data_IF_398942825525
#
_entry.id   IF_398942825525
#
_cell.length_a   1.000
_cell.length_b   1.000
_cell.length_c   1.000
_cell.angle_alpha   90.00
_cell.angle_beta   90.00
_cell.angle_gamma   90.00
#
_symmetry.space_group_name_H-M   'P 1'
#
loop_
_entity.id
_entity.type
_entity.pdbx_description
1 polymer ?
#
# COMPACT_ATOMS: atom_id res chain seq x y z
N UNK A 1 -6.24 10.82 20.84
CA UNK A 1 -7.22 9.66 21.12
C UNK A 1 -7.93 9.61 19.73
N UNK A 2 -7.19 7.87 19.02
CA UNK A 2 -7.75 7.08 18.10
C UNK A 2 -9.47 7.20 18.02
N UNK A 3 -9.71 7.96 16.79
CA UNK A 3 -11.39 7.54 16.59
C UNK A 3 -11.61 5.60 17.01
N UNK A 4 -12.39 5.38 17.39
CA UNK A 4 -12.70 3.93 17.69
C UNK A 4 -13.91 3.80 16.79
N UNK A 5 -13.42 3.72 15.61
CA UNK A 5 -14.47 3.14 14.75
C UNK A 5 -14.66 1.87 14.40
N UNK A 6 -16.37 1.86 15.04
CA UNK A 6 -16.97 0.48 15.37
C UNK A 6 -16.74 -0.37 13.77
N UNK A 7 -16.32 -1.41 13.73
CA UNK A 7 -16.26 -2.51 12.90
C UNK A 7 -17.61 -2.94 12.35
N UNK A 8 -18.69 -2.76 12.62
CA UNK A 8 -19.84 -2.15 11.92
C UNK A 8 -20.12 -1.36 11.06
N UNK A 9 -19.54 -0.35 11.74
CA UNK A 9 -19.94 0.82 10.21
C UNK A 9 -18.99 0.04 9.31
N UNK A 10 -17.64 -0.19 9.38
CA UNK A 10 -16.60 -1.05 8.03
C UNK A 10 -17.82 -1.75 7.32
N UNK A 11 -18.72 -2.69 7.93
CA UNK A 11 -19.03 -4.08 7.54
C UNK A 11 -20.25 -3.15 6.74
N UNK A 12 -21.03 -2.09 7.08
CA UNK A 12 -22.46 -1.43 6.48
C UNK A 12 -21.54 -0.65 5.18
N UNK A 13 -20.58 0.34 5.28
CA UNK A 13 -19.92 1.15 3.98
C UNK A 13 -19.47 -0.09 3.05
N UNK A 14 -18.95 -1.42 3.50
CA UNK A 14 -18.53 -1.90 2.16
C UNK A 14 -19.87 -2.70 1.90
N UNK A 15 -21.10 -3.03 2.90
CA UNK A 15 -22.18 -3.49 2.33
C UNK A 15 -22.94 -2.69 1.38
N UNK A 16 -22.66 -1.43 1.34
CA UNK A 16 -23.77 0.06 0.66
C UNK A 16 -22.98 0.26 -0.57
N UNK A 17 -21.39 -0.47 -0.55
CA UNK A 17 -20.50 -0.55 -1.82
C UNK A 17 -21.03 -1.80 -2.79
N UNK A 18 -20.89 -3.08 -2.08
CA UNK A 18 -21.18 -4.22 -2.48
C UNK A 18 -22.56 -4.11 -3.27
N UNK A 19 -23.50 -3.17 -2.71
CA UNK A 19 -25.00 -3.39 -3.60
C UNK A 19 -25.20 -2.25 -4.05
N UNK A 20 -24.13 -1.29 -4.23
CA UNK A 20 -24.71 -0.14 -5.39
C UNK A 20 -24.05 -1.04 -6.91
N UNK A 21 -25.61 -0.41 -7.64
CA UNK A 21 -25.18 -0.95 -9.06
C UNK A 21 -24.69 -0.38 -10.15
N UNK A 22 -23.15 -0.46 -9.68
CA UNK A 22 -22.40 0.62 -10.38
C UNK A 22 -22.81 0.75 -12.09
N UNK A 23 -23.14 -0.59 -12.21
CA UNK A 23 -22.89 -0.63 -14.28
C UNK A 23 -23.99 0.08 -14.02
N UNK A 24 -25.38 -0.29 -13.95
CA UNK A 24 -26.43 0.54 -14.34
C UNK A 24 -26.67 1.80 -14.28
N UNK A 25 -25.63 2.52 -13.12
CA UNK A 25 -25.48 4.10 -12.50
C UNK A 25 -24.61 4.53 -13.97
N UNK A 26 -23.49 3.54 -14.40
CA UNK A 26 -22.42 4.05 -15.47
C UNK A 26 -23.52 4.57 -16.97
N UNK A 27 -24.52 3.73 -17.04
CA UNK A 27 -24.97 3.46 -18.13
C UNK A 27 -26.06 4.66 -18.07
N UNK A 28 -26.26 5.54 -17.35
CA UNK A 28 -26.87 6.58 -17.07
C UNK A 28 -25.96 8.00 -17.04
N UNK A 29 -25.14 7.67 -17.20
CA UNK A 29 -24.04 8.90 -17.37
C UNK A 29 -23.62 9.43 -18.60
N UNK A 30 -24.34 10.29 -19.34
CA UNK A 30 -23.55 10.53 -21.05
C UNK A 30 -22.69 11.87 -20.65
N UNK A 31 -23.00 12.74 -19.39
CA UNK A 31 -22.18 14.02 -19.44
C UNK A 31 -22.00 14.43 -17.78
N UNK A 32 -21.28 15.59 -17.28
CA UNK A 32 -20.48 15.53 -16.02
C UNK A 32 -21.60 15.75 -15.22
N UNK A 33 -22.57 16.13 -14.72
CA UNK A 33 -23.91 16.26 -15.02
C UNK A 33 -24.71 15.32 -13.86
N UNK A 34 -24.42 14.38 -14.95
CA UNK A 34 -25.47 12.74 -14.70
C UNK A 34 -23.86 12.38 -14.33
N UNK A 35 -22.80 12.45 -14.11
CA UNK A 35 -21.80 11.37 -13.20
C UNK A 35 -22.64 12.14 -11.79
N UNK A 36 -22.10 13.30 -11.43
CA UNK A 36 -22.34 13.83 -10.68
C UNK A 36 -23.70 13.64 -9.31
N UNK A 37 -24.69 13.17 -10.56
CA UNK A 37 -25.78 12.65 -9.44
C UNK A 37 -26.12 11.16 -9.26
N UNK A 38 -25.28 10.35 -10.36
CA UNK A 38 -25.60 9.06 -10.63
C UNK A 38 -24.53 8.20 -10.21
N UNK A 39 -23.22 8.87 -9.50
CA UNK A 39 -21.90 8.16 -9.02
C UNK A 39 -21.90 8.84 -8.12
N UNK A 40 -21.51 9.98 -8.11
CA UNK A 40 -20.65 11.29 -7.08
C UNK A 40 -21.44 11.20 -5.90
N UNK A 41 -22.73 11.66 -5.72
CA UNK A 41 -23.78 12.38 -4.83
C UNK A 41 -23.59 10.87 -4.06
N UNK A 42 -24.49 9.30 -4.86
CA UNK A 42 -24.45 8.46 -4.27
C UNK A 42 -23.53 7.83 -2.98
N UNK A 43 -22.02 8.13 -3.54
CA UNK A 43 -20.77 7.76 -2.68
C UNK A 43 -21.02 8.34 -1.61
N UNK A 44 -21.41 10.09 -1.92
CA UNK A 44 -21.13 10.58 -0.60
C UNK A 44 -22.19 10.41 0.13
N UNK A 45 -23.39 9.70 -0.30
CA UNK A 45 -24.84 9.50 0.81
C UNK A 45 -23.95 8.24 1.26
N UNK A 46 -23.29 6.96 0.81
CA UNK A 46 -22.56 6.09 1.41
C UNK A 46 -21.71 6.47 2.81
N UNK A 47 -21.01 7.43 2.44
CA UNK A 47 -20.16 8.35 3.92
C UNK A 47 -21.03 9.48 4.35
N UNK A 48 -22.70 8.84 4.18
CA UNK A 48 -23.31 9.87 5.22
C UNK A 48 -23.13 11.49 5.36
N UNK A 49 -22.41 11.61 3.99
CA UNK A 49 -22.88 12.97 3.52
C UNK A 49 -24.39 13.63 2.52
N UNK A 50 -25.41 14.33 3.90
CA UNK A 50 -26.33 14.62 2.77
C UNK A 50 -26.32 15.94 2.10
N UNK A 51 -27.70 16.34 1.36
CA UNK A 51 -27.22 17.39 0.90
C UNK A 51 -27.57 18.65 1.53
N UNK A 52 -27.36 18.71 2.45
CA UNK A 52 -27.36 19.94 3.22
C UNK A 52 -25.57 19.95 4.00
N UNK A 53 -24.99 18.50 3.69
CA UNK A 53 -23.45 18.80 3.85
C UNK A 53 -22.19 18.75 2.43
N UNK A 54 -22.90 18.13 1.31
CA UNK A 54 -22.57 18.18 0.23
C UNK A 54 -23.00 19.23 -0.72
N UNK A 55 -22.58 20.50 -0.43
CA UNK A 55 -22.81 21.84 -1.57
C UNK A 55 -22.78 21.95 -2.45
N UNK A 56 -23.38 22.29 -3.63
CA UNK A 56 -23.21 22.30 -5.21
C UNK A 56 -22.80 23.49 -5.20
N UNK A 57 -21.74 24.03 -6.50
CA UNK A 57 -21.62 25.07 -7.19
C UNK A 57 -21.38 26.04 -5.83
N UNK A 58 -20.29 25.82 -5.57
CA UNK A 58 -19.87 26.22 -4.00
C UNK A 58 -18.68 27.56 -4.32
N UNK A 59 -18.79 28.42 -3.72
CA UNK A 59 -17.99 29.71 -4.00
C UNK A 59 -16.34 29.58 -3.35
N UNK A 60 -15.74 29.08 -3.95
CA UNK A 60 -14.02 29.02 -3.70
C UNK A 60 -13.50 30.53 -3.63
N UNK A 61 -13.69 31.60 -3.05
CA UNK A 61 -13.09 32.74 -2.81
C UNK A 61 -13.23 33.90 -1.50
N UNK A 62 -12.03 34.12 -1.40
CA UNK A 62 -11.89 35.51 -1.00
C UNK A 62 -11.55 36.86 -1.57
N UNK A 63 -11.88 37.47 -1.92
CA UNK A 63 -11.62 38.58 -3.12
C UNK A 63 -12.32 39.56 -3.95
N UNK A 64 -12.02 40.56 -4.66
CA UNK A 64 -12.67 40.87 -5.74
C UNK A 64 -12.77 40.54 -7.16
N UNK A 65 -12.30 38.87 -7.11
CA UNK A 65 -12.24 38.75 -8.59
C UNK A 65 -13.34 37.78 -8.60
N UNK A 66 -13.80 38.05 -9.83
CA UNK A 66 -14.81 37.19 -10.59
C UNK A 66 -14.85 35.46 -9.82
N UNK A 67 -16.01 35.20 -9.13
CA UNK A 67 -16.13 33.93 -8.59
C UNK A 67 -16.09 32.58 -8.83
N UNK A 68 -15.08 32.00 -8.28
CA UNK A 68 -14.65 30.52 -9.57
C UNK A 68 -15.95 29.62 -8.39
N UNK A 69 -17.04 29.40 -9.13
CA UNK A 69 -17.94 27.80 -8.16
C UNK A 69 -16.74 26.42 -8.51
N UNK A 70 -16.34 25.72 -7.43
CA UNK A 70 -16.24 24.14 -7.77
C UNK A 70 -17.33 23.37 -7.62
N UNK A 71 -17.30 22.78 -7.86
CA UNK A 71 -18.88 21.55 -8.05
C UNK A 71 -19.61 21.11 -6.70
N UNK A 72 -18.55 20.69 -5.83
CA UNK A 72 -19.14 20.29 -4.63
C UNK A 72 -18.05 21.00 -3.18
N UNK A 73 -18.22 21.17 -2.31
CA UNK A 73 -17.61 21.68 -1.19
C UNK A 73 -18.72 21.00 0.07
N UNK A 74 -17.66 19.77 0.75
CA UNK A 74 -18.54 19.70 1.92
C UNK A 74 -17.66 20.40 3.31
N UNK A 75 -19.09 20.83 4.11
CA UNK A 75 -18.73 21.44 5.64
C UNK A 75 -18.68 20.96 6.18
N UNK A 76 -17.98 20.63 7.32
CA UNK A 76 -17.48 19.89 8.46
C UNK A 76 -17.65 20.78 9.55
N UNK A 77 -18.60 20.59 10.66
CA UNK A 77 -18.36 21.30 11.77
C UNK A 77 -18.42 23.13 11.83
N UNK A 78 -18.86 23.43 10.41
CA UNK A 78 -19.07 24.87 10.26
C UNK A 78 -17.41 25.60 9.94
N UNK A 79 -16.36 24.71 10.34
CA UNK A 79 -14.97 25.27 10.21
C UNK A 79 -14.49 24.63 9.01
N UNK A 80 -14.31 23.50 8.80
CA UNK A 80 -13.18 23.18 7.39
C UNK A 80 -14.22 22.47 6.61
N UNK A 81 -13.34 22.89 5.61
CA UNK A 81 -13.81 22.45 4.25
C UNK A 81 -13.29 21.93 3.67
N UNK A 82 -13.84 20.65 2.71
CA UNK A 82 -13.19 19.58 1.83
C UNK A 82 -13.62 20.31 0.31
N UNK A 83 -13.02 20.24 -0.11
CA UNK A 83 -13.33 20.71 -1.77
C UNK A 83 -13.30 19.36 -2.59
N UNK A 84 -14.43 19.26 -4.08
CA UNK A 84 -14.25 18.57 -4.34
C UNK A 84 -15.03 18.85 -5.80
N UNK A 85 -13.91 18.66 -6.70
CA UNK A 85 -13.64 18.95 -8.24
C UNK A 85 -14.35 17.35 -8.95
N UNK A 86 -15.27 17.45 -9.72
CA UNK A 86 -15.86 16.34 -10.28
C UNK A 86 -15.48 16.86 -12.28
N UNK A 87 -15.55 15.15 -12.61
CA UNK A 87 -14.80 15.13 -13.90
C UNK A 87 -16.19 14.16 -14.39
N UNK A 88 -16.29 14.13 -16.47
CA UNK A 88 -17.31 12.85 -16.94
C UNK A 88 -16.78 11.74 -16.56
N UNK A 89 -17.52 10.78 -16.18
CA UNK A 89 -17.09 9.10 -15.53
C UNK A 89 -15.42 8.92 -16.58
N UNK A 90 -15.88 9.14 -18.01
CA UNK A 90 -15.10 8.29 -19.31
C UNK A 90 -13.98 9.17 -18.92
N UNK A 91 -13.84 10.31 -18.14
CA UNK A 91 -12.96 11.25 -18.42
C UNK A 91 -11.33 10.57 -17.40
N UNK A 92 -10.14 10.74 -18.04
CA UNK A 92 -9.19 10.49 -17.25
C UNK A 92 -8.73 11.46 -15.80
N UNK A 93 -8.27 11.47 -14.91
CA UNK A 93 -8.01 12.10 -13.94
C UNK A 93 -6.57 12.61 -14.24
N UNK A 94 -6.09 13.75 -14.54
CA UNK A 94 -4.71 14.67 -15.04
C UNK A 94 -4.11 15.64 -14.28
N UNK A 95 -3.62 15.54 -14.63
CA UNK A 95 -2.18 17.11 -13.34
C UNK A 95 -3.39 18.27 -13.90
N UNK A 96 -3.69 18.48 -15.68
CA UNK A 96 -4.62 19.15 -15.98
C UNK A 96 -5.62 19.90 -14.64
N UNK A 97 -6.63 18.35 -14.83
CA UNK A 97 -7.66 18.55 -13.66
C UNK A 97 -7.65 18.67 -12.07
N UNK A 98 -6.11 18.31 -11.89
CA UNK A 98 -5.69 18.95 -10.48
C UNK A 98 -4.97 20.12 -10.49
N UNK A 99 -4.54 20.71 -11.96
CA UNK A 99 -4.10 22.04 -11.71
C UNK A 99 -5.49 23.12 -11.28
N UNK A 100 -6.61 22.35 -11.88
CA UNK A 100 -7.67 23.25 -11.71
C UNK A 100 -8.08 23.65 -9.67
N UNK A 101 -8.25 22.12 -9.30
CA UNK A 101 -8.59 22.14 -8.11
C UNK A 101 -7.76 22.86 -7.08
N UNK A 102 -6.28 23.05 -7.61
CA UNK A 102 -5.34 23.92 -6.86
C UNK A 102 -5.59 25.49 -6.89
N UNK A 103 -6.19 25.58 -7.74
CA UNK A 103 -6.75 26.96 -8.21
C UNK A 103 -7.90 27.13 -7.39
N UNK A 104 -8.60 26.52 -7.07
CA UNK A 104 -9.76 26.74 -5.65
C UNK A 104 -9.42 26.59 -4.41
N UNK A 105 -8.44 25.45 -4.37
CA UNK A 105 -7.86 25.10 -2.81
C UNK A 105 -6.63 26.07 -2.40
N UNK A 106 -6.24 27.39 -3.55
CA UNK A 106 -5.35 28.21 -2.73
C UNK A 106 -6.12 29.03 -2.53
N UNK A 107 -7.39 29.44 -2.94
CA UNK A 107 -8.48 30.47 -2.73
C UNK A 107 -8.99 30.00 -1.21
N UNK A 108 -9.16 28.80 -0.57
CA UNK A 108 -10.02 28.38 0.47
C UNK A 108 -9.18 27.79 1.43
N UNK A 109 -8.95 28.82 2.77
CA UNK A 109 -7.87 28.59 3.10
C UNK A 109 -8.64 27.89 4.68
N UNK A 110 -9.80 27.47 4.92
CA UNK A 110 -10.31 27.02 5.77
C UNK A 110 -10.26 25.22 5.00
N UNK A 111 -9.41 25.29 4.04
CA UNK A 111 -9.67 23.67 3.18
C UNK A 111 -8.14 23.27 3.30
N UNK A 112 -8.05 22.17 3.87
CA UNK A 112 -6.95 21.15 3.93
C UNK A 112 -6.52 19.65 3.39
N UNK A 113 -7.97 19.55 3.10
CA UNK A 113 -8.54 18.29 2.18
C UNK A 113 -9.05 18.59 0.73
N UNK A 114 -8.59 18.03 -0.75
CA UNK A 114 -9.22 18.32 -1.62
C UNK A 114 -9.27 16.94 -2.58
N UNK A 115 -10.53 16.96 -3.09
CA UNK A 115 -10.98 15.86 -3.88
C UNK A 115 -11.27 16.03 -5.39
N UNK A 116 -10.24 14.91 -6.08
CA UNK A 116 -10.47 15.07 -7.33
C UNK A 116 -11.37 13.93 -8.10
N UNK A 117 -12.68 13.96 -8.76
CA UNK A 117 -13.00 12.82 -8.83
C UNK A 117 -13.51 12.62 -10.39
N UNK A 118 -13.92 11.49 -10.72
CA UNK A 118 -15.06 11.20 -12.03
C UNK A 118 -15.91 10.30 -11.39
N UNK A 119 -16.09 9.78 -10.29
CA UNK A 119 -17.14 8.69 -9.70
C UNK A 119 -17.04 7.46 -9.63
N UNK A 120 -15.90 7.14 -10.25
CA UNK A 120 -15.17 5.69 -10.78
C UNK A 120 -13.75 6.12 -9.49
N UNK A 121 -12.99 6.68 -9.81
CA UNK A 121 -11.80 7.04 -9.18
C UNK A 121 -12.09 8.40 -8.48
N UNK A 122 -11.69 8.22 -6.97
CA UNK A 122 -11.44 9.15 -6.03
C UNK A 122 -10.10 9.58 -5.48
N UNK A 123 -9.46 10.87 -5.90
CA UNK A 123 -8.00 10.94 -5.19
C UNK A 123 -8.30 12.18 -4.61
N UNK A 124 -7.39 11.78 -3.16
CA UNK A 124 -8.00 12.47 -1.95
C UNK A 124 -6.30 13.62 -1.87
N UNK A 125 -6.37 14.46 -2.31
CA UNK A 125 -5.19 15.60 -1.57
C UNK A 125 -4.93 16.27 -0.57
N UNK A 126 -3.93 16.81 -0.31
CA UNK A 126 -3.65 17.76 1.16
C UNK A 126 -2.67 18.79 0.91
N UNK A 127 -2.13 19.77 1.81
CA UNK A 127 -1.24 20.31 1.13
C UNK A 127 0.20 20.55 2.31
N UNK A 128 0.47 19.45 2.29
CA UNK A 128 1.28 19.04 3.02
C UNK A 128 3.06 19.66 2.94
N UNK A 129 3.40 19.66 1.57
CA UNK A 129 4.54 20.24 1.12
C UNK A 129 4.77 21.57 1.04
N UNK A 130 3.76 22.41 0.63
CA UNK A 130 3.58 23.64 0.52
C UNK A 130 1.99 24.81 1.47
N UNK A 131 1.58 25.20 2.19
CA UNK A 131 0.45 25.49 3.08
C UNK A 131 -0.49 26.06 1.77
N UNK A 132 -1.71 25.55 1.96
CA UNK A 132 -2.73 25.88 0.78
C UNK A 132 -1.93 25.69 -0.99
N UNK A 133 -1.14 24.61 -1.18
CA UNK A 133 -1.28 23.97 -2.37
C UNK A 133 -1.25 23.06 -2.39
N UNK A 134 -1.97 22.11 -3.65
CA UNK A 134 -2.19 21.11 -3.28
C UNK A 134 -0.86 19.44 -3.81
N UNK A 135 -0.65 18.94 -2.87
CA UNK A 135 0.66 18.37 -3.55
C UNK A 135 0.35 17.39 -5.08
N UNK A 136 1.35 17.31 -5.16
CA UNK A 136 1.78 16.65 -6.96
C UNK A 136 1.11 15.27 -6.88
N UNK A 137 0.68 14.41 -5.83
CA UNK A 137 0.48 13.18 -6.09
C UNK A 137 -0.83 13.32 -4.54
N UNK A 138 -1.76 12.20 -4.75
CA UNK A 138 -3.06 12.00 -4.02
C UNK A 138 -2.40 10.86 -2.55
N UNK A 139 -2.37 11.31 -1.49
CA UNK A 139 -1.96 10.92 -0.84
C UNK A 139 -2.95 9.60 -0.66
N UNK A 140 -3.66 9.61 -1.15
CA UNK A 140 -5.12 8.37 -1.41
C UNK A 140 -6.03 8.17 -2.27
N UNK A 141 -5.83 7.15 -2.83
CA UNK A 141 -6.79 7.17 -4.33
C UNK A 141 -7.97 5.88 -4.06
N UNK A 142 -9.49 5.98 -4.34
CA UNK A 142 -10.02 5.11 -3.98
C UNK A 142 -10.83 4.33 -5.07
N UNK A 143 -11.18 3.33 -5.48
CA UNK A 143 -11.72 3.14 -6.94
C UNK A 143 -13.35 2.26 -6.54
N UNK A 144 -14.28 2.33 -6.58
CA UNK A 144 -15.35 2.09 -6.50
C UNK A 144 -15.64 0.61 -7.44
N UNK A 145 -14.80 0.42 -8.39
CA UNK A 145 -15.21 -0.53 -9.09
C UNK A 145 -14.22 -1.65 -8.37
N UNK A 146 -12.97 -1.53 -7.98
CA UNK A 146 -11.88 -2.16 -7.54
C UNK A 146 -11.25 -1.39 -6.23
N UNK A 147 -11.75 -2.71 -4.94
CA UNK A 147 -11.16 -1.92 -3.97
C UNK A 147 -10.52 -3.00 -3.15
N UNK A 148 -9.92 -3.06 -2.09
CA UNK A 148 -9.61 -3.89 -0.92
C UNK A 148 -10.15 -3.48 0.14
N UNK A 149 -10.12 -4.44 1.31
CA UNK A 149 -10.74 -4.32 2.64
C UNK A 149 -10.13 -3.40 3.06
N UNK A 150 -8.44 -3.15 3.57
CA UNK A 150 -7.61 -1.97 3.53
C UNK A 150 -8.26 -0.52 3.15
N UNK A 151 -8.77 -0.25 1.71
CA UNK A 151 -9.13 0.59 1.21
C UNK A 151 -10.74 1.02 1.83
N UNK A 152 -11.73 0.28 2.31
CA UNK A 152 -12.73 0.44 3.31
C UNK A 152 -12.35 0.62 4.53
N UNK A 153 -10.78 0.40 5.75
CA UNK A 153 -10.63 1.02 6.37
C UNK A 153 -9.88 2.51 6.71
N UNK A 154 -9.43 2.44 5.33
CA UNK A 154 -8.82 3.91 4.94
C UNK A 154 -10.03 4.87 4.53
N UNK A 155 -11.23 4.63 3.87
CA UNK A 155 -11.99 5.27 3.17
C UNK A 155 -12.84 5.36 4.46
N UNK A 156 -12.94 4.81 5.47
CA UNK A 156 -14.09 4.93 6.55
C UNK A 156 -13.76 6.36 7.44
N UNK A 157 -12.47 6.50 7.27
CA UNK A 157 -12.14 7.65 7.98
C UNK A 157 -12.19 9.21 7.46
N UNK A 158 -12.86 9.02 6.39
CA UNK A 158 -13.73 10.16 5.59
C UNK A 158 -15.08 10.05 5.86
N UNK A 159 -15.84 8.97 6.41
CA UNK A 159 -17.13 9.21 6.59
C UNK A 159 -17.67 10.59 7.66
N UNK A 160 -18.93 11.19 7.22
CA UNK A 160 -19.30 12.05 8.08
C UNK A 160 -19.05 12.04 9.92
N UNK A 161 -19.69 10.84 10.26
CA UNK A 161 -19.44 10.49 11.64
C UNK A 161 -18.01 10.50 12.25
N UNK A 162 -17.13 9.99 11.25
CA UNK A 162 -15.89 9.67 12.00
C UNK A 162 -14.56 10.47 11.84
N UNK A 163 -14.84 11.68 10.43
CA UNK A 163 -14.26 12.62 10.14
C UNK A 163 -13.32 13.16 11.48
N UNK A 164 -12.08 13.20 11.40
CA UNK A 164 -11.33 13.99 11.45
C UNK A 164 -9.89 14.88 10.78
N UNK A 165 -10.39 16.46 10.21
CA UNK A 165 -9.47 16.44 9.31
C UNK A 165 -7.70 16.53 9.57
N UNK A 166 -7.38 16.35 11.02
CA UNK A 166 -5.90 17.04 11.25
C UNK A 166 -5.56 15.44 11.53
N UNK A 167 -6.41 14.13 11.63
CA UNK A 167 -5.77 13.19 12.04
C UNK A 167 -5.84 12.59 10.18
N UNK A 168 -6.08 13.05 9.19
CA UNK A 168 -6.31 12.89 7.78
C UNK A 168 -5.22 13.51 7.40
N UNK A 169 -4.36 14.57 7.74
CA UNK A 169 -3.30 15.35 7.25
C UNK A 169 -2.36 14.71 7.73
N UNK A 170 -2.70 14.35 8.93
CA UNK A 170 -1.18 13.92 9.24
C UNK A 170 -1.17 12.22 8.09
N UNK A 171 -2.06 11.45 8.21
CA UNK A 171 -1.77 9.65 6.95
C UNK A 171 -1.33 10.54 5.80
N UNK A 172 -1.74 11.75 5.47
CA UNK A 172 -0.94 12.55 4.07
C UNK A 172 0.37 13.01 4.74
N UNK A 173 1.15 13.45 5.93
CA UNK A 173 2.34 14.45 6.24
C UNK A 173 3.08 12.28 6.21
N UNK A 174 2.63 11.32 6.55
CA UNK A 174 2.93 10.27 6.35
C UNK A 174 3.94 9.29 5.51
N UNK A 175 3.01 9.77 4.52
CA UNK A 175 3.00 9.23 3.14
C UNK A 175 4.01 10.15 2.34
N UNK A 176 3.88 11.45 2.48
CA UNK A 176 5.01 12.56 1.98
C UNK A 176 6.24 12.35 2.57
N UNK A 177 6.50 12.10 3.89
CA UNK A 177 7.52 11.12 4.56
C UNK A 177 7.94 10.37 4.48
N UNK A 178 7.34 9.30 3.84
CA UNK A 178 8.23 8.16 3.52
C UNK A 178 8.55 8.34 1.97
N UNK A 179 8.03 8.88 1.24
CA UNK A 179 8.69 9.67 -0.26
C UNK A 179 9.66 10.19 0.23
N UNK A 180 9.45 11.19 0.65
CA UNK A 180 10.14 12.33 1.09
C UNK A 180 11.71 11.24 1.20
N UNK A 181 12.21 10.64 2.48
CA UNK A 181 12.84 10.18 2.76
C UNK A 181 13.49 8.98 2.10
N UNK A 182 12.91 7.66 1.22
CA UNK A 182 12.80 7.09 0.01
C UNK A 182 13.85 8.07 -1.18
N UNK A 183 13.22 8.96 -1.34
CA UNK A 183 13.78 9.97 -2.02
C UNK A 183 15.38 10.11 -2.48
N UNK A 184 15.37 10.93 -0.71
CA UNK A 184 16.32 11.15 -0.37
C UNK A 184 17.48 10.22 -0.13
N UNK A 185 17.52 9.39 0.68
CA UNK A 185 18.25 7.97 0.53
C UNK A 185 18.53 7.60 -0.77
N UNK A 186 17.77 7.39 -1.60
CA UNK A 186 17.85 6.80 -3.39
C UNK A 186 18.93 8.15 -3.61
N UNK A 187 19.29 9.23 -3.47
CA UNK A 187 19.86 10.45 -3.66
C UNK A 187 21.48 10.09 -3.22
N UNK A 188 21.38 9.84 -2.07
CA UNK A 188 22.69 9.43 -1.74
C UNK A 188 23.14 7.91 -1.88
N UNK A 189 22.25 7.04 -2.38
CA UNK A 189 23.16 5.59 -3.11
C UNK A 189 23.39 5.94 -4.18
N UNK A 190 22.99 7.07 -5.18
CA UNK A 190 23.22 7.10 -6.49
C UNK A 190 24.65 7.89 -6.44
N UNK A 191 24.48 8.69 -6.52
CA UNK A 191 25.66 10.15 -5.63
C UNK A 191 26.23 10.24 -4.01
N UNK A 192 27.01 9.55 -3.25
CA UNK A 192 27.10 9.68 -2.35
C UNK A 192 27.37 11.06 -2.08
N UNK A 193 26.67 11.60 -0.76
CA UNK A 193 27.98 12.99 -0.22
C UNK A 193 28.68 13.02 0.48
N UNK A 194 29.82 14.45 0.53
CA UNK A 194 31.04 14.06 1.24
C UNK A 194 30.08 13.87 2.82
N UNK A 195 29.15 14.61 3.19
CA UNK A 195 29.08 14.23 4.23
C UNK A 195 28.46 13.14 4.76
N UNK A 196 27.66 11.89 3.74
CA UNK A 196 27.26 10.66 4.18
C UNK A 196 28.88 9.35 4.40
N UNK A 197 29.85 10.12 3.22
CA UNK A 197 30.96 9.42 3.29
C UNK A 197 32.16 9.57 4.57
N UNK A 198 31.83 10.93 4.88
CA UNK A 198 32.58 11.55 6.41
C UNK A 198 32.00 10.49 7.56
N UNK A 199 30.74 10.27 7.30
CA UNK A 199 29.93 9.35 8.59
C UNK A 199 30.33 7.90 8.25
N UNK A 200 30.05 7.48 7.55
CA UNK A 200 30.99 6.36 7.40
C UNK A 200 32.27 6.05 7.52
N UNK A 201 33.61 7.12 6.98
CA UNK A 201 34.80 7.21 6.92
C UNK A 201 35.36 6.85 8.69
N UNK A 202 34.69 7.91 9.22
CA UNK A 202 34.85 8.15 10.79
C UNK A 202 34.29 6.74 11.40
N UNK A 203 33.42 5.38 11.24
CA UNK A 203 33.17 4.83 11.46
C UNK A 203 34.12 3.56 10.89
N UNK A 204 35.00 3.28 10.19
CA UNK A 204 35.87 2.63 9.22
C UNK A 204 36.86 2.03 10.63
N UNK A 205 37.39 0.96 11.04
CA UNK A 205 37.71 0.61 11.49
C UNK A 205 39.33 0.52 10.98
N UNK A 206 39.58 0.48 9.88
CA UNK A 206 41.21 0.76 9.39
C UNK A 206 41.45 2.79 8.93
N UNK A 207 42.36 3.23 9.78
CA UNK A 207 42.44 4.41 9.96
C UNK A 207 42.82 4.59 8.22
N UNK A 208 42.76 5.35 7.59
CA UNK A 208 43.08 6.59 6.42
C UNK A 208 42.45 7.58 6.75
N UNK A 209 43.52 8.68 5.59
CA UNK A 209 42.95 9.72 5.29
C UNK A 209 41.62 10.40 4.94
N UNK A 210 40.68 10.89 4.81
CA UNK A 210 39.69 11.18 4.19
C UNK A 210 40.07 12.45 3.08
N UNK A 211 40.86 12.24 1.97
CA UNK A 211 41.08 12.95 0.79
C UNK A 211 40.25 12.41 -0.40
N UNK A 212 40.58 13.36 -1.42
CA UNK A 212 39.66 13.63 -2.60
C UNK A 212 40.18 12.09 -3.41
N UNK A 213 41.09 11.23 -2.64
CA UNK A 213 41.49 10.13 -3.30
C UNK A 213 40.77 9.04 -2.98
N UNK A 214 40.56 8.93 -1.59
CA UNK A 214 39.65 7.91 -0.81
C UNK A 214 38.57 8.03 -0.97
N UNK A 215 38.08 9.82 -0.99
CA UNK A 215 36.57 9.50 -1.22
C UNK A 215 36.17 9.21 -2.79
N UNK A 216 37.02 9.71 -3.92
CA UNK A 216 36.66 8.87 -5.08
C UNK A 216 36.60 7.33 -5.10
N UNK A 217 37.54 6.93 -4.21
CA UNK A 217 37.65 5.00 -3.95
C UNK A 217 36.37 4.76 -3.22
N UNK A 218 35.95 5.70 -2.32
CA UNK A 218 34.52 5.38 -1.52
C UNK A 218 33.20 5.63 -2.73
N UNK A 219 33.09 6.47 -3.29
CA UNK A 219 31.77 6.49 -4.20
C UNK A 219 31.83 5.30 -5.29
N UNK A 220 32.97 4.71 -5.76
CA UNK A 220 32.84 4.08 -6.41
C UNK A 220 32.77 2.53 -6.15
N UNK A 221 32.97 2.34 -4.76
CA UNK A 221 32.39 1.23 -3.76
C UNK A 221 30.72 1.31 -4.05
N UNK A 222 30.23 2.04 -3.82
CA UNK A 222 28.59 2.31 -3.72
C UNK A 222 28.40 1.90 -4.73
N UNK A 223 28.36 0.87 -5.24
CA UNK A 223 27.54 0.22 -6.74
C UNK A 223 26.38 -0.87 -6.60
N UNK A 224 25.72 -0.76 -7.58
CA UNK A 224 24.71 -2.55 -7.17
C UNK A 224 25.20 -3.51 -7.19
N UNK A 225 26.36 -3.73 -6.77
CA UNK A 225 26.82 -5.40 -6.70
C UNK A 225 27.23 -5.16 -5.12
N UNK A 226 27.42 -3.95 -5.00
CA UNK A 226 27.70 -3.95 -2.96
C UNK A 226 26.62 -3.33 -2.55
N UNK A 227 25.58 -2.73 -2.67
CA UNK A 227 24.17 -2.79 -2.57
C UNK A 227 23.51 -3.77 -2.36
N UNK A 228 23.79 -4.98 -2.88
CA UNK A 228 22.96 -6.18 -2.62
C UNK A 228 23.71 -7.08 -2.32
N UNK A 229 25.04 -7.19 -1.87
CA UNK A 229 25.33 -7.69 -0.97
C UNK A 229 25.07 -6.97 0.33
N UNK A 230 24.88 -5.75 0.71
CA UNK A 230 24.69 -4.98 1.88
C UNK A 230 23.32 -5.52 2.54
N UNK A 231 22.07 -5.69 1.26
CA UNK A 231 20.95 -5.81 1.51
C UNK A 231 20.96 -7.45 1.76
N UNK A 232 21.51 -8.41 1.46
CA UNK A 232 21.44 -9.91 1.44
C UNK A 232 22.13 -10.01 3.31
N UNK A 233 22.84 -9.36 3.59
CA UNK A 233 23.85 -9.04 4.90
C UNK A 233 22.90 -8.63 5.92
N UNK A 234 21.81 -7.59 4.89
CA UNK A 234 20.46 -6.56 6.35
C UNK A 234 19.89 -7.98 6.22
N UNK A 235 19.37 -8.64 5.73
CA UNK A 235 18.05 -9.50 5.63
C UNK A 235 19.01 -10.70 6.81
N UNK A 236 19.51 -11.11 6.66
CA UNK A 236 20.34 -12.45 7.19
C UNK A 236 20.51 -11.68 8.79
N UNK A 237 20.69 -10.39 8.95
CA UNK A 237 20.46 -10.09 10.22
C UNK A 237 19.47 -9.41 11.32
N UNK A 238 18.16 -9.16 10.15
CA UNK A 238 16.89 -9.37 10.52
C UNK A 238 16.38 -10.53 11.18
N UNK A 239 16.57 -11.76 9.78
CA UNK A 239 15.66 -12.91 10.06
C UNK A 239 17.13 -13.28 12.06
N UNK A 240 18.27 -13.24 12.54
CA UNK A 240 18.86 -13.11 13.43
C UNK A 240 18.47 -12.58 14.84
N UNK A 241 17.96 -11.10 14.56
CA UNK A 241 17.51 -10.39 15.45
C UNK A 241 15.95 -10.01 15.77
N UNK A 242 14.96 -11.16 15.02
CA UNK A 242 13.53 -11.50 15.67
C UNK A 242 12.89 -9.91 15.82
N UNK A 243 13.35 -8.98 15.69
CA UNK A 243 12.85 -7.44 15.88
C UNK A 243 11.70 -7.16 14.50
N UNK A 244 12.04 -7.77 13.47
CA UNK A 244 10.95 -7.16 12.55
C UNK A 244 10.23 -8.30 11.32
N UNK A 245 9.17 -8.76 12.10
CA UNK A 245 8.29 -8.99 10.40
C UNK A 245 9.11 -11.20 9.93
N UNK A 246 7.85 -11.28 9.46
CA UNK A 246 8.57 -12.30 8.18
C UNK A 246 8.84 -12.00 7.21
N UNK A 247 10.33 -12.53 6.86
CA UNK A 247 11.03 -12.26 5.66
C UNK A 247 11.00 -13.24 4.70
N UNK A 248 9.82 -13.57 4.18
CA UNK A 248 10.10 -14.28 2.79
C UNK A 248 11.54 -14.71 2.47
N UNK A 249 12.12 -15.39 2.12
CA UNK A 249 13.33 -15.88 1.48
C UNK A 249 13.32 -16.24 -0.11
N UNK A 250 14.29 -15.81 -1.15
CA UNK A 250 14.20 -16.60 -2.64
C UNK A 250 14.36 -18.15 -2.15
N UNK A 251 15.14 -18.31 -1.30
CA UNK A 251 15.25 -20.08 -1.37
C UNK A 251 14.11 -20.73 -0.98
N UNK A 252 13.30 -20.03 0.15
CA UNK A 252 11.91 -20.77 0.33
C UNK A 252 10.32 -20.64 -0.52
N UNK A 253 10.82 -19.25 -1.29
CA UNK A 253 10.03 -19.29 -2.60
C UNK A 253 10.01 -20.46 -3.65
N UNK A 254 11.68 -20.45 -3.46
CA UNK A 254 12.63 -21.95 -4.97
C UNK A 254 11.60 -23.49 -3.55
N UNK A 255 11.98 -23.58 -2.93
CA UNK A 255 11.43 -25.01 -2.43
C UNK A 255 10.07 -24.87 -2.52
N UNK A 256 9.16 -23.35 -2.16
CA UNK A 256 7.89 -23.68 -2.43
C UNK A 256 7.30 -24.51 -3.71
N UNK A 257 7.86 -23.81 -4.65
CA UNK A 257 8.23 -24.18 -6.56
C UNK A 257 8.00 -25.19 -6.57
N UNK A 258 9.33 -25.86 -5.93
CA UNK A 258 9.64 -27.31 -6.19
C UNK A 258 8.84 -28.49 -5.88
N UNK A 259 8.34 -28.26 -4.07
CA UNK A 259 7.78 -28.82 -3.87
C UNK A 259 5.99 -29.20 -4.46
N UNK A 260 5.13 -27.64 -5.13
CA UNK A 260 4.12 -27.60 -5.24
C UNK A 260 4.48 -28.21 -6.92
N UNK A 261 5.44 -27.94 -7.63
CA UNK A 261 5.90 -28.97 -8.91
C UNK A 261 5.91 -30.82 -8.70
N UNK A 262 5.99 -30.75 -7.11
CA UNK A 262 6.17 -32.32 -7.22
C UNK A 262 4.38 -32.72 -6.53
N UNK A 263 4.27 -32.15 -6.12
CA UNK A 263 2.43 -32.41 -5.54
C UNK A 263 1.71 -32.42 -6.75
N UNK A 264 1.69 -31.24 -7.78
CA UNK A 264 0.77 -31.18 -8.84
C UNK A 264 1.22 -32.31 -9.70
N UNK A 265 1.94 -32.86 -10.08
CA UNK A 265 2.32 -33.60 -10.85
C UNK A 265 1.02 -35.30 -10.83
N UNK A 266 0.66 -35.09 -9.45
CA UNK A 266 -0.69 -36.19 -9.18
C UNK A 266 -1.57 -35.50 -9.26
N UNK A 267 -2.42 -35.76 -10.45
CA UNK A 267 -3.93 -35.13 -10.25
C UNK A 267 -4.98 -35.13 -9.98
N UNK A 268 -4.82 -35.99 -8.60
CA UNK A 268 -5.70 -35.72 -7.30
C UNK A 268 -5.62 -34.14 -6.91
N UNK A 269 -4.54 -33.87 -6.76
CA UNK A 269 -3.97 -32.38 -5.93
C UNK A 269 -3.90 -31.56 -7.38
N UNK A 270 -5.06 -30.26 -7.28
CA UNK A 270 -5.53 -29.75 -7.66
C UNK A 270 -4.07 -27.70 -7.63
N UNK A 271 -3.44 -27.44 -8.47
CA UNK A 271 -2.61 -26.82 -8.66
C UNK A 271 -3.03 -25.36 -7.30
N UNK A 272 -4.56 -24.97 -7.10
CA UNK A 272 -4.69 -23.78 -6.61
C UNK A 272 -4.77 -23.85 -5.39
N UNK A 273 -4.87 -25.32 -4.86
CA UNK A 273 -4.90 -25.34 -3.33
C UNK A 273 -4.08 -25.44 -2.39
N UNK A 274 -2.74 -25.54 -3.37
CA UNK A 274 -1.20 -25.21 -2.76
C UNK A 274 -0.57 -24.24 -2.34
N UNK A 275 -0.64 -23.78 -0.84
CA UNK A 275 -0.77 -22.07 -0.73
C UNK A 275 0.87 -22.69 0.46
N UNK A 276 1.36 -21.00 0.66
CA UNK A 276 2.38 -21.02 1.58
C UNK A 276 2.14 -20.47 2.57
N UNK A 277 2.63 -19.82 3.63
CA UNK A 277 2.25 -18.82 4.57
C UNK A 277 3.82 -18.91 5.72
N UNK A 278 4.12 -18.12 5.73
CA UNK A 278 5.64 -17.46 5.93
C UNK A 278 5.27 -17.15 7.82
N UNK A 279 5.98 -17.82 8.62
CA UNK A 279 5.95 -17.32 9.92
C UNK A 279 7.81 -16.84 10.48
N UNK A 280 7.57 -16.41 11.35
CA UNK A 280 8.93 -16.24 12.27
C UNK A 280 9.85 -17.58 12.19
N UNK A 281 10.98 -17.89 11.63
CA UNK A 281 11.42 -19.38 11.26
C UNK A 281 10.97 -20.18 10.92
N UNK A 282 10.44 -20.11 10.28
CA UNK A 282 9.63 -20.80 10.05
C UNK A 282 8.95 -20.65 8.44
N UNK A 283 8.96 -21.99 7.20
CA UNK A 283 8.02 -21.02 6.16
C UNK A 283 7.19 -22.57 6.13
N UNK A 284 5.56 -22.46 5.96
CA UNK A 284 4.64 -23.39 5.79
C UNK A 284 3.92 -23.68 4.28
N UNK A 285 4.05 -24.81 3.93
CA UNK A 285 3.07 -24.86 2.90
C UNK A 285 1.77 -25.94 3.60
N UNK A 286 0.74 -25.43 2.95
CA UNK A 286 -0.59 -25.66 3.61
C UNK A 286 -1.42 -25.62 1.86
N UNK A 287 -2.67 -27.22 2.52
CA UNK A 287 -3.97 -27.11 1.40
C UNK A 287 -4.38 -25.80 1.95
N UNK A 288 -5.87 -25.50 1.40
CA UNK A 288 -6.78 -24.56 0.99
C UNK A 288 -6.19 -23.50 2.05
N UNK A 289 -5.25 -22.68 2.22
CA UNK A 289 -4.11 -21.86 3.37
C UNK A 289 -4.68 -21.97 4.65
N UNK A 290 -5.19 -23.78 4.96
CA UNK A 290 -5.41 -24.16 6.28
C UNK A 290 -4.39 -24.44 7.59
N UNK A 291 -4.61 -23.81 8.08
CA UNK A 291 -3.25 -23.84 9.25
C UNK A 291 -3.21 -25.45 10.14
N UNK A 292 -4.74 -25.93 10.13
CA UNK A 292 -4.35 -27.88 10.34
C UNK A 292 -4.40 -28.18 8.76
N UNK A 293 -3.85 -27.78 7.79
CA UNK A 293 -3.97 -29.00 6.94
C UNK A 293 -2.31 -28.50 6.26
N UNK A 294 -1.11 -28.65 7.36
CA UNK A 294 0.00 -28.35 6.71
C UNK A 294 0.73 -29.53 6.19
N UNK A 295 1.43 -29.28 4.91
CA UNK A 295 1.60 -30.38 4.24
C UNK A 295 3.37 -30.94 4.96
N UNK A 296 3.79 -29.48 5.01
CA UNK A 296 4.89 -29.33 5.58
C UNK A 296 5.30 -28.28 6.13
N UNK A 297 6.88 -28.27 7.06
CA UNK A 297 7.29 -27.31 7.25
C UNK A 297 8.91 -27.32 6.58
N UNK A 298 9.36 -25.85 6.48
CA UNK A 298 10.61 -25.63 6.36
C UNK A 298 11.30 -24.73 7.10
N UNK A 299 12.82 -24.67 7.65
CA UNK A 299 13.08 -24.19 8.52
C UNK A 299 14.54 -23.91 8.13
N UNK A 300 14.77 -23.05 7.45
CA UNK A 300 15.86 -22.87 6.59
C UNK A 300 16.76 -21.17 7.57
N UNK A 301 17.84 -22.33 8.25
CA UNK A 301 18.41 -21.32 9.27
C UNK A 301 19.76 -20.97 8.84
N UNK A 302 20.29 -20.25 7.59
CA UNK A 302 21.50 -19.81 6.87
C UNK A 302 22.66 -20.95 6.92
N UNK A 303 22.83 -21.90 7.81
CA UNK A 303 23.97 -23.19 7.48
C UNK A 303 23.18 -24.31 7.76
N UNK A 304 22.13 -24.50 8.17
CA UNK A 304 21.48 -25.23 8.37
C UNK A 304 19.43 -25.29 7.61
N UNK A 305 19.17 -26.31 6.46
CA UNK A 305 18.18 -26.24 5.86
C UNK A 305 17.51 -27.84 6.55
N UNK A 306 15.77 -27.49 6.62
CA UNK A 306 15.37 -28.60 7.61
C UNK A 306 14.12 -29.00 6.92
N UNK A 307 13.47 -29.49 6.65
CA UNK A 307 11.97 -30.48 6.27
C UNK A 307 11.61 -30.76 7.81
N UNK A 308 10.45 -30.88 7.55
CA UNK A 308 9.16 -31.41 8.61
C UNK A 308 7.91 -31.98 7.62
N UNK A 309 8.13 -32.94 7.89
CA UNK A 309 6.46 -33.80 7.07
C UNK A 309 5.93 -34.90 8.32
N UNK A 310 4.74 -33.75 8.50
CA UNK A 310 3.78 -34.35 9.87
C UNK A 310 5.02 -34.41 10.57
N UNK A 311 5.39 -35.18 11.52
CA UNK A 311 6.32 -35.49 12.79
C UNK A 311 7.50 -35.85 12.57
N UNK A 312 7.93 -36.23 11.43
CA UNK A 312 8.96 -36.52 10.81
C UNK A 312 10.37 -35.43 10.75
N UNK A 313 11.39 -35.15 10.80
CA UNK A 313 12.61 -34.24 10.81
C UNK A 313 13.18 -34.74 9.93
N UNK A 314 13.57 -33.82 8.67
CA UNK A 314 14.96 -34.46 7.68
C UNK A 314 15.80 -33.15 7.41
N UNK A 315 16.97 -33.18 7.74
CA UNK A 315 17.84 -32.32 7.34
C UNK A 315 18.31 -32.56 5.19
N UNK A 316 18.34 -30.79 4.96
CA UNK A 316 18.55 -31.17 3.97
C UNK A 316 19.98 -30.27 3.24
N UNK A 317 21.32 -31.03 2.71
CA UNK A 317 22.18 -30.17 2.17
C UNK A 317 21.71 -29.37 1.04
N UNK A 318 21.21 -29.37 0.16
CA UNK A 318 20.71 -28.50 -1.13
C UNK A 318 19.20 -28.72 -1.30
N UNK A 319 18.29 -27.74 -1.90
CA UNK A 319 17.23 -27.67 -2.43
C UNK A 319 16.65 -29.20 -3.24
N UNK A 320 17.80 -29.61 -3.49
CA UNK A 320 17.30 -30.58 -4.48
C UNK A 320 17.24 -32.20 -3.76
N UNK A 321 17.21 -32.00 -2.51
CA UNK A 321 17.31 -32.76 -1.61
C UNK A 321 15.57 -32.79 -1.01
N UNK A 322 14.92 -31.95 -1.78
CA UNK A 322 13.48 -32.28 -1.71
C UNK A 322 12.84 -33.58 -2.41
N UNK A 323 13.67 -33.36 -3.79
CA UNK A 323 12.77 -34.13 -4.70
C UNK A 323 13.18 -36.23 -4.01
N UNK A 324 13.84 -36.14 -3.18
CA UNK A 324 13.77 -37.40 -2.02
C UNK A 324 12.55 -37.71 -1.35
N UNK A 325 11.93 -36.53 -1.19
CA UNK A 325 10.91 -36.80 -0.40
C UNK A 325 9.72 -36.86 -0.41
N UNK A 326 9.41 -36.99 -2.23
CA UNK A 326 7.99 -36.81 -2.95
C UNK A 326 7.16 -37.55 -2.87
N UNK A 327 7.44 -38.62 -2.51
CA UNK A 327 6.39 -39.69 -2.23
C UNK A 327 5.90 -39.53 -0.96
N UNK A 328 6.19 -39.50 0.63
CA UNK A 328 6.14 -38.97 1.42
C UNK A 328 5.46 -37.70 1.93
N UNK A 329 5.52 -36.32 0.67
CA UNK A 329 4.57 -35.25 0.86
C UNK A 329 3.42 -35.75 0.19
N UNK A 330 3.48 -36.78 -1.33
CA UNK A 330 2.24 -36.92 -1.64
C UNK A 330 1.05 -37.45 -0.92
N UNK A 331 1.60 -38.59 -0.38
CA UNK A 331 0.89 -39.01 0.34
C UNK A 331 0.27 -38.69 1.79
N UNK A 332 1.34 -37.57 2.29
CA UNK A 332 0.54 -36.33 3.58
C UNK A 332 -0.52 -35.67 2.50
N UNK A 333 -0.02 -35.38 1.52
CA UNK A 333 -0.66 -34.16 0.91
C UNK A 333 -2.58 -35.00 0.91
N UNK A 334 -2.38 -35.93 -0.37
CA UNK A 334 -3.89 -36.44 -0.17
C UNK A 334 -4.59 -37.14 1.13
N UNK A 335 -3.44 -37.29 2.06
CA UNK A 335 -4.67 -37.54 3.32
C UNK A 335 -4.96 -36.05 3.96
N UNK A 336 -4.92 -34.84 3.93
CA UNK A 336 -4.65 -33.85 3.94
C UNK A 336 -6.28 -33.52 3.04
N UNK A 337 -6.28 -33.06 1.69
CA UNK A 337 -7.17 -33.44 0.63
C UNK A 337 -8.67 -33.98 0.97
N UNK A 338 -8.62 -35.40 1.83
CA UNK A 338 -9.87 -36.11 2.13
C UNK A 338 -10.30 -35.89 3.31
#
# INVERSE_FOLDING_TARGET
>A
MEVNIPKQAISQLKKALDNFKINDAIELCTNEAQTRKFLIEPFFLMLNYVSNDLIPEYNADFGDRISQKIDYAILLNKKDTILVEAKKYSSKLTDKEAGQLNGYFNNTKNSKIAILTNGIEYRFYSDVVEPNIIDNKPFYTFNIINYSENDIESLIKFDKRYIKVIDIVKTAQEVVFVESFENAFFKELVAPSKDLLKIIHRNMTFATKFNEENIGKMINLVNSSFLKCLYDKKVQLESLSNSQGVITTELEIQAYHTIRTLLIQNKKIPKERVSYRDFKGFFNISIDDNSKKVICKLVFNGAKMKIFIGDNEYNLEHIDDLLKYKTELTNRTLLLIE
#
